data_IF_547280482260
#
_entry.id   IF_547280482260
#
_cell.length_a   1.000
_cell.length_b   1.000
_cell.length_c   1.000
_cell.angle_alpha   90.00
_cell.angle_beta   90.00
_cell.angle_gamma   90.00
#
_symmetry.space_group_name_H-M   'P 1'
#
loop_
_entity.id
_entity.type
_entity.pdbx_description
1 polymer ?
#
# COMPACT_ATOMS: atom_id res chain seq x y z
N UNK A 1 -15.87 -23.73 -2.68
CA UNK A 1 -14.24 -22.81 -2.75
C UNK A 1 -14.39 -22.20 -1.77
N UNK A 2 -13.53 -21.66 -1.44
CA UNK A 2 -13.29 -20.66 0.26
C UNK A 2 -13.38 -19.58 0.09
N UNK A 3 -13.08 -19.18 -1.14
CA UNK A 3 -13.63 -17.23 -1.59
C UNK A 3 -15.18 -17.60 -2.42
N UNK A 4 -15.62 -16.84 -2.23
CA UNK A 4 -16.67 -16.13 -2.47
C UNK A 4 -16.72 -15.30 -3.94
N UNK A 5 -17.83 -15.22 -4.55
CA UNK A 5 -17.79 -14.66 -6.16
C UNK A 5 -17.64 -13.22 -6.30
N UNK A 6 -17.84 -12.22 -5.31
CA UNK A 6 -17.25 -10.93 -5.05
C UNK A 6 -15.78 -10.89 -4.58
N UNK A 7 -15.33 -11.79 -4.01
CA UNK A 7 -14.07 -11.82 -4.02
C UNK A 7 -12.92 -12.64 -4.92
N UNK A 8 -13.32 -13.20 -5.39
CA UNK A 8 -12.99 -13.74 -7.03
C UNK A 8 -12.86 -12.72 -8.09
N UNK A 9 -13.83 -11.95 -7.73
CA UNK A 9 -13.74 -10.54 -9.24
C UNK A 9 -13.51 -9.78 -8.71
N UNK A 10 -13.06 -9.26 -7.23
CA UNK A 10 -12.22 -8.43 -6.95
C UNK A 10 -10.48 -8.97 -7.32
N UNK A 11 -10.28 -10.29 -6.69
CA UNK A 11 -8.86 -10.71 -6.95
C UNK A 11 -8.56 -10.06 -8.64
N UNK A 12 -9.90 -11.29 -9.53
CA UNK A 12 -9.29 -10.80 -10.64
C UNK A 12 -8.92 -9.79 -11.22
N UNK A 13 -9.84 -9.09 -11.34
CA UNK A 13 -9.64 -7.65 -11.47
C UNK A 13 -8.16 -6.59 -11.15
N UNK A 14 -8.08 -6.79 -9.61
CA UNK A 14 -7.00 -6.39 -9.56
C UNK A 14 -5.73 -7.25 -10.12
N UNK A 15 -5.80 -8.07 -10.04
CA UNK A 15 -4.40 -8.95 -11.08
C UNK A 15 -4.44 -8.87 -12.01
N UNK A 16 -5.65 -8.38 -13.40
CA UNK A 16 -5.34 -8.08 -14.36
C UNK A 16 -4.67 -6.59 -14.34
N UNK A 17 -5.12 -5.61 -13.41
CA UNK A 17 -4.48 -3.97 -13.89
C UNK A 17 -3.17 -4.26 -13.16
N UNK A 18 -3.07 -5.27 -12.07
CA UNK A 18 -1.41 -4.85 -11.32
C UNK A 18 -0.62 -5.67 -12.75
N UNK A 19 -0.97 -6.62 -13.29
CA UNK A 19 0.02 -6.95 -14.82
C UNK A 19 0.12 -6.62 -15.64
N UNK A 20 -1.11 -5.74 -16.20
CA UNK A 20 -0.87 -4.86 -17.60
C UNK A 20 -0.55 -3.66 -16.85
N UNK A 21 -0.84 -3.25 -15.85
CA UNK A 21 -0.55 -1.26 -15.96
C UNK A 21 0.70 -1.36 -15.09
N UNK A 22 0.54 -2.62 -13.74
CA UNK A 22 1.79 -2.20 -12.77
C UNK A 22 3.30 -2.76 -13.05
N UNK A 23 3.30 -3.94 -13.33
CA UNK A 23 4.47 -4.76 -13.09
C UNK A 23 5.32 -4.19 -15.17
N UNK A 24 4.80 -4.16 -15.89
CA UNK A 24 5.78 -3.61 -16.71
C UNK A 24 6.96 -2.62 -16.35
N UNK A 25 6.35 -1.50 -15.43
CA UNK A 25 6.82 -0.29 -15.07
C UNK A 25 7.43 -0.11 -14.01
N UNK A 26 7.22 -1.52 -13.38
CA UNK A 26 7.53 -1.54 -11.51
C UNK A 26 9.11 -1.00 -11.29
N UNK A 27 10.42 -1.88 -12.10
CA UNK A 27 11.57 -1.43 -12.40
C UNK A 27 11.78 -0.08 -12.54
N UNK A 28 11.40 0.52 -13.79
CA UNK A 28 11.25 1.87 -14.18
C UNK A 28 10.78 3.02 -12.84
N UNK A 29 9.67 2.34 -12.15
CA UNK A 29 9.46 3.21 -10.78
C UNK A 29 10.59 3.34 -9.41
N UNK A 30 11.08 2.25 -9.44
CA UNK A 30 11.87 1.61 -8.79
C UNK A 30 13.10 2.55 -8.74
N UNK A 31 13.68 2.62 -9.96
CA UNK A 31 14.81 3.68 -10.61
C UNK A 31 14.45 5.17 -10.44
N UNK A 32 13.19 5.21 -10.82
CA UNK A 32 12.96 6.87 -10.66
C UNK A 32 12.72 7.27 -9.25
N UNK A 33 12.56 6.30 -8.31
CA UNK A 33 12.30 6.74 -6.98
C UNK A 33 10.43 7.54 -6.83
N UNK A 34 9.89 6.60 -7.79
CA UNK A 34 8.34 7.64 -7.85
C UNK A 34 7.65 6.42 -9.19
N UNK A 35 6.54 7.08 -9.11
CA UNK A 35 5.34 6.82 -10.05
C UNK A 35 5.10 7.66 -10.91
N UNK A 36 4.35 7.34 -11.71
CA UNK A 36 4.11 7.98 -13.01
C UNK A 36 2.39 8.68 -12.57
N UNK A 37 2.54 10.07 -12.74
CA UNK A 37 1.43 10.63 -12.39
C UNK A 37 -0.20 10.33 -13.32
N UNK A 38 -1.23 10.33 -12.50
CA UNK A 38 -2.76 9.82 -12.79
C UNK A 38 -2.75 8.01 -12.33
N UNK A 39 -1.39 7.29 -11.69
CA UNK A 39 -1.42 6.28 -11.14
C UNK A 39 -2.00 5.93 -9.88
N UNK A 40 -2.23 7.04 -8.83
CA UNK A 40 -3.10 6.90 -7.55
C UNK A 40 -4.28 7.43 -8.05
N UNK A 41 -4.66 7.79 -8.99
CA UNK A 41 -6.19 8.71 -9.31
C UNK A 41 -6.84 7.30 -10.27
N UNK A 42 -5.75 6.70 -10.67
CA UNK A 42 -6.31 5.24 -11.22
C UNK A 42 -6.79 4.28 -10.31
N UNK A 43 -5.58 3.98 -9.26
CA UNK A 43 -6.20 3.31 -8.62
C UNK A 43 -7.08 3.92 -7.03
N UNK A 44 -7.31 4.91 -6.84
CA UNK A 44 -8.70 5.43 -6.79
C UNK A 44 -10.32 5.18 -7.26
N UNK A 45 -10.11 4.86 -8.92
CA UNK A 45 -11.35 4.99 -9.76
C UNK A 45 -11.52 3.59 -9.10
N UNK A 46 -10.38 2.44 -9.31
CA UNK A 46 -10.51 0.92 -9.13
C UNK A 46 -11.54 0.66 -7.33
N UNK A 47 -11.13 1.85 -6.82
CA UNK A 47 -11.79 1.69 -5.30
C UNK A 47 -10.31 1.03 -4.26
N UNK A 48 -9.29 1.20 -4.73
CA UNK A 48 -7.96 0.49 -3.70
C UNK A 48 -7.17 1.80 -3.15
N UNK A 49 -7.93 3.07 -2.76
CA UNK A 49 -7.53 3.94 -2.32
C UNK A 49 -8.78 4.08 -1.31
N UNK A 50 -9.17 3.40 0.00
CA UNK A 50 -10.30 3.57 0.98
C UNK A 50 -10.81 2.05 0.49
N UNK A 51 -10.30 1.21 0.32
CA UNK A 51 -10.94 0.11 0.00
C UNK A 51 -12.02 -0.67 1.32
N UNK A 52 -11.57 -0.80 2.64
CA UNK A 52 -12.32 -1.00 3.87
C UNK A 52 -12.93 0.32 4.20
N UNK A 53 -12.74 1.65 4.13
CA UNK A 53 -13.37 3.02 4.81
C UNK A 53 -14.64 2.22 4.08
N UNK A 54 -15.50 3.45 4.78
CA UNK A 54 -17.48 3.55 4.91
C UNK A 54 -17.59 4.42 3.34
N UNK A 55 -18.63 3.95 2.48
CA UNK A 55 -18.84 4.35 1.01
C UNK A 55 -19.38 6.08 1.72
N UNK A 56 -19.98 6.27 2.70
CA UNK A 56 -20.35 7.71 2.88
C UNK A 56 -19.17 8.44 3.16
N UNK A 57 -17.93 8.14 3.01
CA UNK A 57 -16.59 8.89 2.71
C UNK A 57 -16.19 8.86 1.79
N UNK A 58 -16.90 8.13 0.88
CA UNK A 58 -15.83 7.66 -0.73
C UNK A 58 -15.05 6.23 -0.22
N UNK A 59 -15.32 5.51 0.47
CA UNK A 59 -14.51 4.19 0.62
C UNK A 59 -15.52 3.14 -0.17
N UNK A 60 -15.00 1.94 -0.51
CA UNK A 60 -15.27 0.76 -1.37
C UNK A 60 -16.28 -0.26 -0.07
N UNK A 61 -15.86 -0.01 1.07
CA UNK A 61 -16.39 -1.26 2.08
C UNK A 61 -16.47 -2.59 1.76
N UNK A 62 -15.17 -2.77 1.31
CA UNK A 62 -14.65 -3.99 1.12
C UNK A 62 -14.38 -4.25 2.22
N UNK A 63 -14.68 -6.24 2.54
CA UNK A 63 -14.04 -6.98 3.89
C UNK A 63 -12.42 -7.26 3.66
N UNK A 64 -12.31 -7.56 4.60
CA UNK A 64 -10.91 -7.63 4.52
C UNK A 64 -9.24 -8.75 4.00
N UNK A 65 -11.06 -9.96 3.73
CA UNK A 65 -10.13 -11.04 2.81
C UNK A 65 -10.01 -10.33 1.48
N UNK A 66 -10.64 -9.59 0.59
CA UNK A 66 -11.30 -8.90 -0.45
C UNK A 66 -9.85 -7.87 -0.18
N UNK A 67 -9.52 -6.87 0.66
CA UNK A 67 -8.21 -6.06 0.92
C UNK A 67 -7.07 -6.98 1.10
N UNK A 68 -7.05 -8.32 1.47
CA UNK A 68 -6.01 -9.45 1.88
C UNK A 68 -5.34 -9.36 -0.01
N UNK A 69 -6.51 -9.84 -0.72
CA UNK A 69 -6.10 -10.57 -1.75
C UNK A 69 -6.26 -9.38 -2.99
N UNK A 70 -6.47 -8.15 -2.91
CA UNK A 70 -5.88 -7.11 -3.65
C UNK A 70 -4.46 -6.64 -3.54
N UNK A 71 -4.12 -6.50 -2.08
CA UNK A 71 -2.88 -6.34 -2.06
C UNK A 71 -2.45 -7.59 -2.53
N UNK A 72 -2.15 -8.58 -1.88
CA UNK A 72 -1.54 -9.86 -2.87
C UNK A 72 -1.09 -9.56 -4.12
N UNK A 73 -1.79 -9.24 -4.74
CA UNK A 73 -2.23 -8.81 -6.13
C UNK A 73 -1.12 -7.81 -6.55
N UNK A 74 -1.24 -6.62 -6.19
CA UNK A 74 -0.13 -5.53 -6.38
C UNK A 74 0.74 -5.78 -5.71
N UNK A 75 1.40 -6.49 -4.73
CA UNK A 75 2.77 -7.05 -4.12
C UNK A 75 2.97 -8.21 -5.37
N UNK A 76 2.50 -8.95 -5.85
CA UNK A 76 2.94 -9.48 -6.92
C UNK A 76 3.58 -8.72 -8.30
N UNK A 77 3.17 -7.44 -8.53
CA UNK A 77 3.89 -6.94 -9.45
C UNK A 77 4.38 -5.64 -8.84
N UNK A 78 4.31 -5.01 -8.01
CA UNK A 78 5.55 -4.07 -7.19
C UNK A 78 5.46 -4.23 -5.55
N UNK A 79 6.23 -4.49 -4.85
CA UNK A 79 6.26 -4.25 -3.75
C UNK A 79 5.80 -2.73 -3.14
N UNK A 80 6.35 -2.00 -3.58
CA UNK A 80 6.53 -0.64 -3.03
C UNK A 80 5.39 -0.12 -2.90
N UNK A 81 4.62 0.02 -4.30
CA UNK A 81 3.26 0.02 -4.54
C UNK A 81 2.03 -0.81 -3.19
N UNK A 82 2.26 -1.83 -2.77
CA UNK A 82 1.45 -2.40 -2.22
C UNK A 82 1.67 -1.64 -0.53
N UNK A 83 3.21 -1.25 -0.13
CA UNK A 83 3.18 -0.77 1.11
C UNK A 83 2.20 0.36 0.74
N UNK A 84 2.52 1.22 0.00
CA UNK A 84 1.68 2.59 0.30
C UNK A 84 -0.33 2.82 -0.21
N UNK A 85 -0.77 1.59 -0.66
CA UNK A 85 -1.52 1.25 -0.50
C UNK A 85 -2.22 0.76 0.70
N UNK A 86 -1.26 0.16 1.60
CA UNK A 86 -1.95 -0.46 2.90
C UNK A 86 -1.26 0.49 3.87
N UNK A 87 -1.06 1.87 4.15
CA UNK A 87 -0.91 2.78 5.13
C UNK A 87 -1.70 4.18 4.79
N UNK A 88 -2.96 3.91 5.31
CA UNK A 88 -4.02 5.30 5.62
C UNK A 88 -4.32 5.52 6.16
N UNK A 89 -3.64 5.48 7.41
CA UNK A 89 -4.37 5.68 9.22
C UNK A 89 -3.32 6.25 9.90
N UNK A 90 -3.11 7.34 9.97
CA UNK A 90 -2.35 8.04 10.92
C UNK A 90 -2.72 9.56 10.68
N UNK A 91 -2.09 10.07 12.15
CA UNK A 91 -2.37 11.30 13.05
C UNK A 91 -2.67 12.39 11.69
N UNK A 92 -3.42 13.42 12.01
CA UNK A 92 -3.91 14.33 10.93
C UNK A 92 -3.10 15.72 10.69
N UNK A 93 -1.83 15.94 10.08
CA UNK A 93 -0.64 17.45 10.91
C UNK A 93 -0.69 17.54 9.21
N UNK A 94 -1.53 18.62 8.95
CA UNK A 94 -1.39 19.50 7.63
C UNK A 94 -0.01 19.34 7.54
N UNK A 95 0.83 19.13 6.60
CA UNK A 95 2.19 19.18 6.11
C UNK A 95 2.67 20.84 5.67
N UNK A 96 1.95 21.90 5.32
CA UNK A 96 1.77 23.45 5.51
C UNK A 96 1.78 24.03 6.46
N UNK A 97 1.53 23.19 7.67
CA UNK A 97 1.69 23.52 9.51
C UNK A 97 2.55 24.18 9.46
N UNK A 98 2.90 25.54 10.34
CA UNK A 98 3.73 26.55 10.95
C UNK A 98 4.65 25.44 11.85
N UNK A 99 6.03 25.11 11.96
CA UNK A 99 6.83 24.00 12.85
C UNK A 99 6.85 22.64 12.22
N UNK A 100 6.06 22.36 11.03
CA UNK A 100 6.33 20.84 9.89
C UNK A 100 7.36 21.25 8.61
N UNK A 101 8.47 20.46 9.25
CA UNK A 101 9.58 20.19 8.18
C UNK A 101 9.79 18.82 8.27
N UNK A 102 10.30 18.37 6.85
CA UNK A 102 11.19 17.48 6.08
C UNK A 102 12.28 17.45 6.54
N UNK A 103 13.12 16.41 7.77
CA UNK A 103 14.30 16.73 8.35
C UNK A 103 15.43 15.94 7.18
N UNK A 104 15.38 14.76 7.50
CA UNK A 104 16.35 13.78 6.00
C UNK A 104 15.49 12.91 5.46
N UNK A 105 16.02 12.88 4.25
CA UNK A 105 15.94 11.70 3.21
C UNK A 105 16.00 10.81 3.76
N UNK A 106 15.75 9.71 3.59
CA UNK A 106 16.07 8.11 4.25
C UNK A 106 16.45 7.33 2.91
N UNK A 107 17.59 6.94 2.30
CA UNK A 107 18.47 6.16 1.56
C UNK A 107 17.92 4.21 2.09
N UNK A 108 17.48 3.72 1.19
CA UNK A 108 16.51 2.47 1.59
C UNK A 108 17.93 1.54 0.40
N UNK A 109 17.52 0.22 1.49
CA UNK A 109 18.13 -1.39 0.19
C UNK A 109 16.82 -1.73 -0.74
N UNK A 110 15.90 -1.05 -0.99
CA UNK A 110 14.58 -1.55 -1.54
C UNK A 110 13.27 -0.45 -1.09
N UNK A 111 12.09 -0.39 -2.05
CA UNK A 111 11.03 0.11 -1.69
C UNK A 111 11.60 1.57 -2.17
N UNK A 112 12.44 1.50 -3.02
CA UNK A 112 12.92 2.97 -4.00
C UNK A 112 11.95 3.77 -4.26
N UNK A 113 10.74 2.89 -4.46
CA UNK A 113 9.67 3.87 -5.49
C UNK A 113 8.50 4.42 -4.56
N UNK A 114 8.87 3.88 -3.29
CA UNK A 114 7.96 5.08 -1.84
C UNK A 114 9.00 5.76 -0.96
N UNK A 115 8.31 6.83 -1.21
CA UNK A 115 9.46 7.78 -0.58
C UNK A 115 9.34 7.54 1.00
N UNK A 116 10.81 8.57 1.75
CA UNK A 116 11.20 8.15 3.22
C UNK A 116 11.52 9.15 3.57
N UNK A 117 11.16 9.60 4.68
CA UNK A 117 11.92 10.63 5.38
C UNK A 117 11.42 10.91 6.88
N UNK A 118 12.99 11.75 7.65
CA UNK A 118 12.69 11.58 9.15
C UNK A 118 12.03 12.93 8.81
N UNK A 119 10.30 13.16 9.75
CA UNK A 119 9.91 14.41 9.70
C UNK A 119 10.10 15.11 11.00
N UNK A 120 10.43 16.38 11.39
CA UNK A 120 10.06 16.96 12.30
C UNK A 120 9.11 18.12 12.90
N UNK A 121 8.92 18.13 13.50
CA UNK A 121 8.23 19.22 14.35
C UNK A 121 8.45 19.99 15.47
N UNK A 122 8.37 21.85 15.32
CA UNK A 122 9.16 22.15 16.34
C UNK A 122 7.79 23.59 16.70
N UNK A 123 8.02 23.56 17.79
CA UNK A 123 6.49 24.39 18.64
C UNK A 123 5.51 24.43 17.40
N UNK A 124 4.91 23.19 16.51
CA UNK A 124 4.16 23.02 15.95
C UNK A 124 2.63 22.96 16.70
N UNK A 125 1.72 23.79 16.66
CA UNK A 125 0.17 23.73 17.00
C UNK A 125 -0.67 23.07 16.17
N UNK A 126 -1.22 21.88 16.69
CA UNK A 126 -2.30 21.60 15.66
C UNK A 126 -3.64 21.78 16.79
N UNK A 127 -4.99 22.25 15.83
CA UNK A 127 -6.29 22.48 17.18
C UNK A 127 -7.02 21.46 16.92
N UNK A 128 -7.83 21.44 17.80
CA UNK A 128 -8.45 20.56 18.75
C UNK A 128 -9.01 19.43 17.38
N UNK A 129 -9.54 19.84 17.00
CA UNK A 129 -10.55 19.40 15.54
C UNK A 129 -9.85 18.87 14.54
N UNK A 130 -8.40 18.49 14.67
CA UNK A 130 -7.47 17.37 13.84
C UNK A 130 -7.16 16.28 14.91
N UNK A 131 -7.71 16.45 16.07
CA UNK A 131 -7.05 15.23 17.05
C UNK A 131 -8.08 14.16 17.07
N UNK A 132 -7.54 13.10 16.38
CA UNK A 132 -8.05 11.50 16.60
C UNK A 132 -8.78 11.59 17.64
N UNK A 133 -9.66 11.33 17.67
CA UNK A 133 -10.24 10.56 18.80
C UNK A 133 -10.00 11.26 20.01
N UNK A 134 -10.61 10.97 21.14
CA UNK A 134 -10.54 11.38 22.76
C UNK A 134 -9.13 11.64 23.21
N UNK A 135 -8.83 12.64 24.17
CA UNK A 135 -7.39 12.86 25.04
C UNK A 135 -7.24 11.29 25.82
N UNK A 136 -5.65 10.98 25.85
CA UNK A 136 -5.62 9.31 26.16
C UNK A 136 -5.81 8.30 24.91
N UNK A 137 -6.77 8.37 24.54
CA UNK A 137 -7.07 7.44 23.70
C UNK A 137 -5.74 7.12 22.44
N UNK A 138 -4.79 7.73 22.21
CA UNK A 138 -3.75 7.41 21.02
C UNK A 138 -3.15 6.01 21.25
N UNK A 139 -2.71 5.59 22.00
CA UNK A 139 -2.44 4.29 22.41
C UNK A 139 -3.40 2.95 22.08
N UNK A 140 -4.52 3.26 22.13
CA UNK A 140 -5.12 2.08 21.92
C UNK A 140 -6.07 2.68 20.17
N UNK A 141 -5.90 3.61 19.57
CA UNK A 141 -6.16 3.92 17.96
C UNK A 141 -4.68 3.17 17.30
N UNK A 142 -3.68 3.43 17.91
CA UNK A 142 -2.04 2.86 17.32
C UNK A 142 -2.67 1.38 17.28
N UNK A 143 -2.48 0.60 18.45
CA UNK A 143 -2.83 -0.65 18.25
C UNK A 143 -3.91 -1.17 17.47
N UNK A 144 -4.95 -0.75 17.26
CA UNK A 144 -6.35 -1.26 16.73
C UNK A 144 -5.68 -0.90 14.86
N UNK A 145 -4.73 -0.05 14.53
CA UNK A 145 -4.26 0.24 13.46
C UNK A 145 -3.44 -1.02 13.01
N UNK A 146 -2.48 -1.75 14.41
CA UNK A 146 -1.35 -2.69 13.75
C UNK A 146 -1.86 -4.12 13.64
N UNK A 147 -3.16 -4.05 14.10
CA UNK A 147 -4.03 -5.19 14.11
C UNK A 147 -4.67 -5.38 12.54
N UNK A 148 -4.42 -4.61 12.36
CA UNK A 148 -5.39 -4.65 10.59
C UNK A 148 -3.94 -4.75 9.72
N UNK A 149 -2.67 -3.66 10.03
CA UNK A 149 -1.59 -3.33 9.38
C UNK A 149 -0.96 -5.05 9.04
N UNK A 150 -0.69 -6.07 10.23
CA UNK A 150 -0.14 -7.21 10.21
C UNK A 150 -0.75 -8.18 9.27
N UNK A 151 -2.13 -7.84 8.47
CA UNK A 151 -2.82 -8.60 7.81
C UNK A 151 -1.93 -7.95 6.34
N UNK A 152 -1.89 -6.62 6.53
CA UNK A 152 -1.58 -6.18 5.31
C UNK A 152 0.15 -6.77 4.86
N UNK A 153 1.22 -6.43 5.60
CA UNK A 153 2.14 -7.24 5.58
C UNK A 153 2.16 -8.37 5.05
N UNK A 154 1.84 -9.59 5.93
CA UNK A 154 0.97 -10.96 5.63
C UNK A 154 1.00 -10.87 4.12
N UNK A 155 0.14 -10.02 3.60
CA UNK A 155 -0.40 -10.11 2.61
C UNK A 155 0.62 -9.72 1.60
N UNK A 156 1.40 -8.73 1.61
CA UNK A 156 2.11 -8.36 0.86
C UNK A 156 3.47 -9.58 0.06
N UNK A 157 3.84 -9.90 1.79
CA UNK A 157 4.98 -10.87 2.06
C UNK A 157 4.09 -12.28 1.03
N UNK A 158 2.80 -12.47 0.78
CA UNK A 158 2.37 -13.71 -0.49
C UNK A 158 2.67 -13.32 -1.53
N UNK A 159 1.99 -11.91 -1.84
CA UNK A 159 2.10 -11.24 -3.48
C UNK A 159 3.71 -11.47 -3.67
N UNK A 160 4.57 -11.27 -2.68
CA UNK A 160 6.04 -10.90 -3.45
C UNK A 160 6.70 -12.49 -3.32
N UNK A 161 5.88 -13.69 -2.99
CA UNK A 161 6.85 -15.02 -3.08
C UNK A 161 6.14 -15.53 -4.03
N UNK A 162 4.57 -14.92 -4.63
CA UNK A 162 4.34 -15.58 -6.31
C UNK A 162 5.55 -15.23 -7.17
N UNK A 163 5.43 -13.90 -7.17
CA UNK A 163 7.02 -13.37 -8.38
C UNK A 163 7.44 -14.52 -8.25
N UNK A 164 8.65 -14.68 -7.07
CA UNK A 164 9.49 -15.51 -6.84
C UNK A 164 9.64 -16.80 -7.18
N UNK A 165 8.06 -17.78 -7.54
CA UNK A 165 7.42 -18.90 -7.91
C UNK A 165 7.25 -18.88 -9.70
N UNK A 166 6.68 -17.98 -9.74
CA UNK A 166 6.30 -17.18 -11.25
C UNK A 166 7.73 -17.69 -12.31
N UNK A 167 8.97 -16.80 -11.60
CA UNK A 167 10.19 -16.45 -12.16
C UNK A 167 10.51 -18.15 -12.38
N UNK A 168 10.62 -18.56 -11.09
CA UNK A 168 11.65 -19.66 -10.80
C UNK A 168 10.42 -21.08 -12.18
N UNK A 169 9.31 -20.98 -11.99
CA UNK A 169 8.57 -21.50 -13.38
C UNK A 169 9.14 -21.31 -14.29
N UNK A 170 8.96 -20.31 -14.59
CA UNK A 170 9.64 -19.69 -16.06
C UNK A 170 10.94 -20.42 -16.42
N UNK A 171 12.33 -20.20 -15.40
CA UNK A 171 13.70 -20.64 -15.56
C UNK A 171 13.63 -22.13 -15.53
N UNK A 172 12.85 -22.53 -15.06
CA UNK A 172 12.59 -24.53 -14.94
C UNK A 172 12.25 -24.77 -16.61
N UNK A 173 11.47 -24.02 -17.24
CA UNK A 173 10.80 -24.42 -18.58
C UNK A 173 11.29 -23.91 -19.58
N UNK A 174 12.44 -22.63 -19.83
CA UNK A 174 12.97 -22.25 -20.68
C UNK A 174 14.37 -22.52 -20.45
N UNK A 175 14.65 -23.35 -19.25
CA UNK A 175 15.87 -23.88 -19.13
C UNK A 175 17.00 -23.50 -19.01
N UNK A 176 16.75 -21.95 -18.26
CA UNK A 176 17.62 -20.96 -18.07
C UNK A 176 18.70 -20.92 -16.47
N UNK A 177 19.07 -21.49 -16.40
CA UNK A 177 19.44 -21.74 -15.26
C UNK A 177 21.04 -21.49 -14.49
N UNK A 178 20.92 -20.07 -14.64
CA UNK A 178 22.16 -19.15 -14.61
C UNK A 178 21.67 -18.94 -13.23
N UNK A 179 22.60 -19.85 -11.95
CA UNK A 179 22.47 -19.21 -10.81
C UNK A 179 24.12 -20.28 -10.01
#
# INVERSE_FOLDING_TARGET
MILDGTQVAIQDAVRAFAQDRIRPNSAASEGAGGYRCGLFEELAELGLMGMTAPSQFGGAEADFVSYALALIEIAAADGALSTIISIQNSFIVPTDSKGYSVDKVEHKLGQGASDTYAIRFEDLFVPDDLRLGAEGAGYGLALSNLEVGLVGIAAQAIGIAKIYRDVLACQIYEGTSDI
#
